data_IF_533503269592
#
_entry.id   IF_533503269592
#
_cell.length_a   1.000
_cell.length_b   1.000
_cell.length_c   1.000
_cell.angle_alpha   90.00
_cell.angle_beta   90.00
_cell.angle_gamma   90.00
#
_symmetry.space_group_name_H-M   'P 1'
#
loop_
_entity.id
_entity.type
_entity.pdbx_description
1 polymer ?
#
# COMPACT_ATOMS: atom_id res chain seq x y z
N UNK A 1 -4.09 2.72 -16.81
CA UNK A 1 -2.91 3.53 -16.53
C UNK A 1 -1.57 1.82 -16.85
N UNK A 2 -1.52 1.34 -15.80
CA UNK A 2 -0.57 0.31 -15.84
C UNK A 2 -0.61 -0.69 -17.04
N UNK A 3 -1.56 -1.37 -17.17
CA UNK A 3 -1.40 -2.16 -18.46
C UNK A 3 -0.83 -1.36 -19.79
N UNK A 4 -1.59 -0.08 -19.75
CA UNK A 4 -0.63 0.49 -21.13
C UNK A 4 0.62 1.16 -20.68
N UNK A 5 1.24 1.51 -19.62
CA UNK A 5 2.32 1.69 -19.41
C UNK A 5 3.52 0.55 -19.46
N UNK A 6 3.01 -0.92 -20.08
CA UNK A 6 3.75 -1.78 -20.10
C UNK A 6 4.06 -2.68 -18.46
N UNK A 7 3.45 -2.56 -17.80
CA UNK A 7 3.46 -3.02 -16.22
C UNK A 7 2.98 -5.01 -16.68
N UNK A 8 4.17 -5.94 -16.02
CA UNK A 8 3.48 -7.23 -16.26
C UNK A 8 2.45 -7.55 -15.05
N UNK A 9 1.75 -8.21 -15.73
CA UNK A 9 1.00 -9.38 -14.70
C UNK A 9 1.68 -9.86 -13.31
N UNK A 10 2.89 -9.73 -13.17
CA UNK A 10 3.56 -10.10 -11.30
C UNK A 10 3.48 -8.65 -10.97
N UNK A 11 4.07 -7.41 -11.61
CA UNK A 11 3.75 -6.30 -10.97
C UNK A 11 2.17 -5.64 -10.83
N UNK A 12 1.16 -6.15 -11.64
CA UNK A 12 -0.13 -5.89 -10.93
C UNK A 12 -0.49 -6.65 -10.05
N UNK A 13 0.08 -7.71 -9.71
CA UNK A 13 -0.10 -8.67 -8.22
C UNK A 13 0.58 -7.66 -7.14
N UNK A 14 1.72 -7.75 -6.97
CA UNK A 14 2.36 -6.88 -6.15
C UNK A 14 1.69 -5.48 -5.96
N UNK A 15 1.66 -4.92 -6.57
CA UNK A 15 0.58 -3.36 -6.46
C UNK A 15 -0.72 -3.63 -5.90
N UNK A 16 -1.23 -4.60 -6.50
CA UNK A 16 -2.94 -5.19 -5.43
C UNK A 16 -2.45 -5.36 -3.68
N UNK A 17 -1.06 -6.30 -4.08
CA UNK A 17 -1.23 -6.91 -2.65
C UNK A 17 -0.40 -5.72 -1.50
N UNK A 18 0.46 -4.50 -2.16
CA UNK A 18 1.03 -3.79 -1.07
C UNK A 18 -0.67 -2.80 -0.77
N UNK A 19 -1.16 -2.66 -1.87
CA UNK A 19 -2.42 -1.91 -1.70
C UNK A 19 -3.63 -2.33 -0.49
N UNK A 20 -3.44 -3.91 -0.79
CA UNK A 20 -4.34 -4.54 0.62
C UNK A 20 -3.84 -4.79 1.85
N UNK A 21 -2.34 -4.87 1.98
CA UNK A 21 -1.51 -4.96 2.99
C UNK A 21 -1.55 -3.84 3.62
N UNK A 22 -1.89 -2.29 3.10
CA UNK A 22 -1.55 -0.94 3.63
C UNK A 22 -3.03 -0.72 4.61
N UNK A 23 -4.07 -1.40 3.48
CA UNK A 23 -5.55 -0.42 3.28
C UNK A 23 -6.35 -1.71 4.37
N UNK A 24 -5.96 -3.03 4.28
CA UNK A 24 -7.43 -4.15 4.79
C UNK A 24 -6.43 -4.95 5.83
N UNK A 25 -7.36 -5.53 6.27
CA UNK A 25 -6.58 -6.40 7.64
C UNK A 25 -6.28 -6.03 9.36
N UNK A 26 -5.73 -6.68 9.98
CA UNK A 26 -5.75 -6.29 11.52
C UNK A 26 -5.15 -5.01 11.66
N UNK A 27 -5.01 -4.18 13.19
CA UNK A 27 -4.23 -3.48 13.39
C UNK A 27 -4.86 -1.80 12.62
N UNK A 28 -4.02 -0.93 12.82
CA UNK A 28 -4.23 0.64 12.38
C UNK A 28 -3.07 0.49 11.21
N UNK A 29 -3.69 1.84 10.14
CA UNK A 29 -2.73 2.19 9.51
C UNK A 29 -1.16 2.47 9.57
N UNK A 30 -1.55 3.14 10.33
CA UNK A 30 0.54 3.25 10.90
C UNK A 30 0.94 1.89 11.01
N UNK A 31 0.25 0.92 11.98
CA UNK A 31 0.79 -0.86 12.05
C UNK A 31 1.01 -1.04 10.62
N UNK A 32 0.01 -1.24 9.67
CA UNK A 32 0.40 -1.97 8.37
C UNK A 32 1.01 -1.15 7.88
N UNK A 33 1.42 0.24 7.68
CA UNK A 33 2.29 0.98 6.94
C UNK A 33 4.00 0.29 7.92
N UNK A 34 4.09 0.15 8.98
CA UNK A 34 5.37 -0.30 9.41
C UNK A 34 5.72 -1.53 8.80
N UNK A 35 4.34 -2.70 9.14
CA UNK A 35 4.65 -3.29 8.01
C UNK A 35 4.85 -3.73 6.79
N UNK A 36 4.24 -3.25 5.86
CA UNK A 36 4.82 -2.95 4.40
C UNK A 36 6.70 -2.02 4.42
N UNK A 37 6.43 -2.00 5.14
CA UNK A 37 8.21 -0.88 5.27
C UNK A 37 9.14 -2.06 5.38
N UNK A 38 8.81 -3.21 6.41
CA UNK A 38 9.65 -4.46 6.69
C UNK A 38 9.84 -5.45 5.34
N UNK A 39 8.51 -5.09 4.59
CA UNK A 39 8.55 -6.13 3.21
C UNK A 39 9.05 -5.27 2.22
N UNK A 40 9.82 -4.12 2.02
CA UNK A 40 9.84 -3.51 0.95
C UNK A 40 10.71 -3.86 -0.23
N UNK A 41 11.45 -4.50 0.44
CA UNK A 41 12.81 -5.32 -0.75
C UNK A 41 12.01 -6.25 -1.80
N UNK A 42 10.94 -6.93 -1.56
CA UNK A 42 9.95 -7.80 -1.88
C UNK A 42 9.48 -6.90 -3.43
N UNK A 43 9.18 -5.83 -3.16
CA UNK A 43 8.34 -4.85 -4.52
C UNK A 43 8.81 -3.53 -4.70
N UNK A 44 9.10 -3.41 -6.09
CA UNK A 44 9.08 -2.26 -6.76
C UNK A 44 8.05 -0.98 -6.41
N UNK A 45 7.12 -1.62 -6.40
CA UNK A 45 5.52 -0.84 -6.00
C UNK A 45 5.71 -0.30 -4.73
N UNK A 46 5.60 -1.30 -3.76
CA UNK A 46 5.53 -1.07 -2.17
C UNK A 46 6.73 0.38 -2.22
N UNK A 47 7.81 0.06 -2.39
CA UNK A 47 9.00 1.06 -2.65
C UNK A 47 7.89 2.70 -2.54
N UNK A 48 7.35 2.48 -4.05
CA UNK A 48 6.44 4.44 -4.83
C UNK A 48 6.00 4.71 -3.64
N UNK A 49 4.90 3.65 -3.47
CA UNK A 49 3.78 3.93 -2.56
C UNK A 49 4.66 4.65 -1.25
N UNK A 50 5.41 4.01 -0.85
CA UNK A 50 6.11 4.47 0.44
C UNK A 50 6.79 5.64 0.20
N UNK A 51 7.30 5.96 -0.49
CA UNK A 51 8.13 7.10 -0.84
C UNK A 51 6.84 8.40 -1.15
N UNK A 52 5.67 8.17 -1.58
CA UNK A 52 4.83 8.85 -1.94
C UNK A 52 4.09 9.22 -0.44
N UNK A 53 3.99 8.65 0.49
CA UNK A 53 3.32 8.97 1.79
C UNK A 53 4.41 9.44 2.52
N UNK A 54 5.55 9.11 2.29
CA UNK A 54 6.77 9.94 3.10
C UNK A 54 7.04 11.54 2.50
N UNK A 55 6.93 11.88 1.17
CA UNK A 55 6.78 12.73 0.52
C UNK A 55 5.54 13.96 1.00
N UNK A 56 4.63 13.01 1.70
CA UNK A 56 3.51 13.93 1.71
C UNK A 56 3.19 14.38 3.35
N UNK A 57 4.10 13.81 4.07
CA UNK A 57 4.53 14.89 5.61
C UNK A 57 3.04 14.26 6.13
N UNK A 58 1.97 15.47 6.65
CA UNK A 58 1.29 16.00 7.31
C UNK A 58 -0.25 15.74 6.54
N UNK A 59 -0.21 15.55 5.46
CA UNK A 59 -1.27 15.23 4.58
C UNK A 59 -1.70 14.29 4.84
N UNK A 60 -3.33 14.09 4.77
CA UNK A 60 -4.06 12.94 5.09
C UNK A 60 -4.23 12.19 3.57
N UNK A 61 -4.26 11.15 3.83
CA UNK A 61 -4.62 9.90 2.60
C UNK A 61 -5.99 9.79 2.45
N UNK A 62 -6.47 9.41 1.15
CA UNK A 62 -7.46 9.28 1.07
C UNK A 62 -8.04 7.95 1.54
N UNK A 63 -8.99 7.64 2.37
CA UNK A 63 -9.03 6.34 3.13
C UNK A 63 -10.14 5.48 2.28
N UNK A 64 -10.41 3.99 2.20
CA UNK A 64 -10.90 3.53 1.38
C UNK A 64 -12.28 3.16 2.56
N UNK A 65 -13.46 3.43 2.58
CA UNK A 65 -14.86 3.58 3.05
C UNK A 65 -14.40 1.99 3.62
N UNK A 66 -14.22 1.16 3.05
CA UNK A 66 -14.28 -0.54 3.38
C UNK A 66 -12.65 -1.05 4.21
N UNK A 67 -11.78 0.48 4.41
CA UNK A 67 -10.18 -0.66 4.58
C UNK A 67 -10.30 -0.64 5.87
N UNK A 68 -11.17 -0.30 7.18
CA UNK A 68 -11.19 -0.04 8.76
C UNK A 68 -11.79 -1.42 8.86
N UNK A 69 -11.23 -2.24 8.81
CA UNK A 69 -11.64 -3.45 9.52
C UNK A 69 -11.67 -3.42 11.02
N UNK A 70 -12.87 -3.19 11.73
CA UNK A 70 -13.26 -3.28 12.99
C UNK A 70 -13.08 -4.52 13.39
N UNK A 71 -12.18 -4.64 14.36
CA UNK A 71 -11.82 -5.84 15.38
C UNK A 71 -13.29 -5.71 16.10
N UNK A 72 -13.70 -6.75 16.13
CA UNK A 72 -14.99 -6.59 16.37
C UNK A 72 -14.74 -8.02 17.83
#
# INVERSE_FOLDING_TARGET
GMKRRGFTRADLHAARAAYRDLFFGAGVFAERLARLREQTEASPFAREILDFIDAGKNRALCQPARGVVHEE
#
